data_IF_299272914651
#
_entry.id   IF_299272914651
#
_cell.length_a   1.000
_cell.length_b   1.000
_cell.length_c   1.000
_cell.angle_alpha   90.00
_cell.angle_beta   90.00
_cell.angle_gamma   90.00
#
_symmetry.space_group_name_H-M   'P 1'
#
loop_
_entity.id
_entity.type
_entity.pdbx_description
1 polymer ?
#
# COMPACT_ATOMS: atom_id res chain seq x y z
N UNK A 1 -3.52 -32.55 -3.79
CA UNK A 1 -3.12 -31.38 -4.22
C UNK A 1 -3.62 -30.82 -5.91
N UNK A 2 -5.19 -30.13 -5.73
CA UNK A 2 -5.05 -30.09 -7.24
C UNK A 2 -4.04 -28.80 -7.67
N UNK A 3 -3.32 -28.87 -8.51
CA UNK A 3 -2.05 -28.28 -8.99
C UNK A 3 -2.75 -27.26 -9.25
N UNK A 4 -2.23 -25.71 -9.49
CA UNK A 4 -1.66 -24.47 -9.49
C UNK A 4 -1.75 -24.26 -11.13
N UNK A 5 -1.72 -25.34 -11.59
CA UNK A 5 -2.21 -25.46 -13.20
C UNK A 5 -3.21 -25.10 -13.51
N UNK A 6 -4.46 -25.61 -12.79
CA UNK A 6 -5.10 -25.54 -12.82
C UNK A 6 -6.09 -24.16 -12.97
N UNK A 7 -5.38 -23.21 -12.73
CA UNK A 7 -6.45 -21.89 -11.94
C UNK A 7 -6.22 -20.82 -13.45
N UNK A 8 -4.92 -21.26 -13.88
CA UNK A 8 -4.52 -20.56 -15.19
C UNK A 8 -4.82 -21.18 -16.58
N UNK A 9 -6.02 -22.37 -16.14
CA UNK A 9 -6.77 -22.25 -17.18
C UNK A 9 -8.09 -21.51 -17.94
N UNK A 10 -8.41 -21.38 -16.47
CA UNK A 10 -9.69 -20.04 -16.72
C UNK A 10 -8.72 -18.55 -17.20
N UNK A 11 -9.36 -18.00 -18.08
CA UNK A 11 -8.47 -16.70 -18.30
C UNK A 11 -8.76 -15.81 -17.40
N UNK A 12 -8.47 -15.37 -16.86
CA UNK A 12 -8.22 -13.98 -15.49
C UNK A 12 -8.61 -12.66 -16.38
N UNK A 13 -9.96 -12.13 -16.51
CA UNK A 13 -9.80 -10.79 -17.24
C UNK A 13 -9.51 -9.83 -16.32
N UNK A 14 -9.48 -9.66 -15.19
CA UNK A 14 -8.78 -8.68 -13.84
C UNK A 14 -7.60 -9.84 -13.02
N UNK A 15 -6.54 -9.09 -12.77
CA UNK A 15 -5.76 -9.54 -12.21
C UNK A 15 -4.94 -8.44 -10.78
N UNK A 16 -5.29 -9.06 -9.67
CA UNK A 16 -5.41 -7.95 -8.35
C UNK A 16 -3.72 -8.97 -7.57
N UNK A 17 -2.15 -7.97 -7.85
CA UNK A 17 -1.26 -8.79 -7.26
C UNK A 17 -0.43 -6.92 -6.80
N UNK A 18 0.55 -7.59 -5.64
CA UNK A 18 1.68 -6.73 -5.39
C UNK A 18 2.61 -6.62 -6.34
N UNK A 19 3.16 -5.63 -6.56
CA UNK A 19 4.18 -5.60 -8.05
C UNK A 19 5.66 -7.20 -8.06
N UNK A 20 6.05 -7.03 -6.77
CA UNK A 20 6.95 -8.12 -6.08
C UNK A 20 6.38 -9.44 -6.74
N UNK A 21 5.13 -10.10 -6.08
CA UNK A 21 4.64 -11.17 -6.42
C UNK A 21 3.96 -11.49 -7.51
N UNK A 22 3.82 -10.44 -8.90
CA UNK A 22 3.35 -10.41 -9.42
C UNK A 22 4.73 -10.61 -10.38
N UNK A 23 5.78 -10.21 -10.40
CA UNK A 23 7.00 -9.68 -10.86
C UNK A 23 7.38 -11.53 -10.95
N UNK A 24 7.45 -12.30 -9.70
CA UNK A 24 7.87 -13.51 -9.55
C UNK A 24 7.23 -14.37 -10.20
N UNK A 25 5.93 -14.47 -10.18
CA UNK A 25 5.30 -15.25 -11.51
C UNK A 25 5.83 -15.08 -12.48
N UNK A 26 5.76 -13.80 -13.19
CA UNK A 26 6.00 -13.13 -14.66
C UNK A 26 7.40 -14.21 -14.86
N UNK A 27 8.25 -14.40 -13.93
CA UNK A 27 9.28 -14.85 -14.44
C UNK A 27 9.21 -16.12 -14.74
N UNK A 28 8.72 -16.97 -14.22
CA UNK A 28 8.29 -18.34 -14.63
C UNK A 28 7.16 -18.92 -15.38
N UNK A 29 6.31 -17.86 -16.22
CA UNK A 29 5.34 -18.05 -16.89
C UNK A 29 4.90 -16.97 -18.36
N UNK A 30 5.58 -17.14 -19.11
CA UNK A 30 5.49 -16.27 -20.35
C UNK A 30 4.09 -15.91 -21.19
N UNK A 31 3.15 -16.88 -20.65
CA UNK A 31 1.92 -16.54 -21.25
C UNK A 31 1.31 -15.61 -20.11
N UNK A 32 1.56 -15.47 -19.10
CA UNK A 32 1.07 -14.84 -18.27
C UNK A 32 2.16 -13.17 -18.60
N UNK A 33 3.15 -13.01 -18.62
CA UNK A 33 4.32 -12.28 -18.66
C UNK A 33 3.59 -11.48 -20.15
N UNK A 34 3.22 -12.03 -21.42
CA UNK A 34 2.38 -11.75 -22.33
C UNK A 34 1.04 -10.99 -22.26
N UNK A 35 -0.04 -11.74 -21.11
CA UNK A 35 -0.94 -11.39 -20.98
C UNK A 35 -0.71 -9.57 -20.38
N UNK A 36 -0.10 -9.58 -19.74
CA UNK A 36 0.26 -8.43 -18.61
C UNK A 36 0.84 -7.43 -19.79
N UNK A 37 1.62 -7.82 -20.78
CA UNK A 37 2.27 -6.65 -21.92
C UNK A 37 0.65 -6.67 -22.68
N UNK A 38 -0.22 -6.91 -22.83
CA UNK A 38 -1.63 -6.98 -23.61
C UNK A 38 -2.78 -6.24 -22.53
N UNK A 39 -1.85 -5.86 -21.04
CA UNK A 39 -3.30 -4.99 -20.61
C UNK A 39 -3.76 -3.99 -20.90
N UNK A 40 -4.90 -3.77 -20.86
CA UNK A 40 -5.86 -2.45 -21.25
C UNK A 40 -6.07 -1.55 -20.41
N UNK A 41 -6.00 -1.70 -19.01
CA UNK A 41 -5.73 -1.41 -17.78
C UNK A 41 -5.11 -1.43 -17.09
N UNK A 42 -4.38 -0.18 -16.28
CA UNK A 42 -3.26 -0.52 -15.40
C UNK A 42 -4.01 0.57 -14.54
N UNK A 43 -4.19 -0.34 -12.87
CA UNK A 43 -4.51 0.92 -11.88
C UNK A 43 -2.87 0.39 -10.86
N UNK A 44 -2.96 1.43 -10.33
CA UNK A 44 -1.34 1.61 -9.45
C UNK A 44 -2.41 2.36 -8.43
N UNK A 45 -2.65 1.42 -7.33
CA UNK A 45 -3.45 1.81 -6.14
C UNK A 45 -2.02 2.17 -4.94
N UNK A 46 -2.06 3.20 -3.90
CA UNK A 46 -1.51 3.48 -2.80
C UNK A 46 -0.19 3.27 -3.40
N UNK A 47 -0.08 4.72 -4.63
CA UNK A 47 1.34 4.57 -5.13
C UNK A 47 2.40 5.57 -4.02
N UNK A 48 2.13 5.95 -3.16
CA UNK A 48 2.35 6.74 -2.00
C UNK A 48 3.36 5.70 -1.52
N UNK A 49 2.88 4.56 -0.93
CA UNK A 49 3.10 3.37 -0.27
C UNK A 49 4.23 2.52 -1.46
N UNK A 50 4.17 2.64 -2.52
CA UNK A 50 4.75 1.81 -3.31
C UNK A 50 6.71 2.23 -3.42
N UNK A 51 6.06 3.83 -3.21
CA UNK A 51 7.50 3.81 -3.40
C UNK A 51 7.88 3.96 -1.47
N UNK A 52 7.25 4.01 -0.24
CA UNK A 52 8.04 4.44 0.75
C UNK A 52 8.61 2.17 1.30
N UNK A 53 7.72 1.73 0.87
CA UNK A 53 8.13 -0.25 0.88
C UNK A 53 9.30 -0.49 0.30
N UNK A 54 10.07 0.38 -0.55
CA UNK A 54 11.40 -0.36 -1.43
C UNK A 54 10.85 -1.10 -2.28
N UNK A 55 9.17 -1.24 -2.90
CA UNK A 55 9.05 -2.14 -4.01
C UNK A 55 9.11 -1.06 -5.36
N UNK A 56 9.85 -0.54 -5.33
CA UNK A 56 10.44 0.63 -6.47
C UNK A 56 10.45 -0.19 -7.66
N UNK A 57 11.47 -1.71 -7.79
CA UNK A 57 12.27 -1.96 -8.43
C UNK A 57 11.59 -3.09 -9.11
N UNK A 58 10.56 -3.61 -8.74
CA UNK A 58 9.82 -4.99 -9.14
C UNK A 58 8.71 -4.11 -10.14
N UNK A 59 8.59 -2.28 -9.35
CA UNK A 59 7.12 -2.20 -9.79
C UNK A 59 8.02 -1.58 -11.73
N UNK A 60 9.25 -0.65 -11.40
CA UNK A 60 9.80 0.12 -12.42
C UNK A 60 10.00 -1.09 -13.46
N UNK A 61 10.27 -2.41 -13.45
CA UNK A 61 9.99 -3.51 -14.14
C UNK A 61 8.80 -4.08 -15.06
N UNK A 62 7.91 -3.97 -14.24
CA UNK A 62 6.48 -4.14 -14.73
C UNK A 62 6.14 -2.90 -15.67
N UNK A 63 6.43 -1.79 -14.74
CA UNK A 63 6.02 -0.25 -15.87
C UNK A 63 6.70 -0.43 -16.97
N UNK A 64 8.23 -0.94 -16.99
CA UNK A 64 9.07 -0.83 -18.29
C UNK A 64 8.25 -2.06 -19.31
N UNK A 65 8.06 -3.52 -18.75
CA UNK A 65 7.18 -4.35 -19.71
C UNK A 65 5.90 -3.63 -20.07
N UNK A 66 5.37 -2.45 -19.70
CA UNK A 66 3.95 -2.72 -20.18
C UNK A 66 4.02 -1.44 -21.19
N UNK A 67 5.16 -0.72 -21.02
CA UNK A 67 5.37 0.43 -21.94
C UNK A 67 4.87 0.25 -23.16
N UNK A 68 4.21 1.36 -23.93
CA UNK A 68 3.79 1.73 -25.37
C UNK A 68 5.17 2.04 -26.02
N UNK A 69 6.14 2.44 -25.77
CA UNK A 69 7.43 2.94 -26.69
C UNK A 69 7.70 2.40 -27.94
N UNK A 70 7.65 3.05 -28.90
CA UNK A 70 7.77 2.45 -30.10
C UNK A 70 9.55 1.98 -30.24
N UNK A 71 9.16 0.36 -30.59
CA UNK A 71 10.25 -0.46 -30.26
C UNK A 71 10.77 -1.43 -29.26
N UNK A 72 9.67 -0.97 -27.97
CA UNK A 72 9.52 -2.22 -27.12
C UNK A 72 8.74 -3.08 -27.71
N UNK A 73 8.52 -4.27 -27.47
CA UNK A 73 8.24 -5.72 -27.47
C UNK A 73 6.38 -4.98 -28.61
N UNK A 74 6.57 -5.77 -29.43
CA UNK A 74 5.58 -5.68 -30.52
C UNK A 74 4.10 -5.97 -29.97
N UNK A 75 4.01 -6.70 -28.85
CA UNK A 75 2.96 -6.98 -28.07
C UNK A 75 2.41 -6.10 -26.92
N UNK A 76 2.79 -4.78 -26.85
CA UNK A 76 2.11 -3.86 -26.03
C UNK A 76 1.03 -3.10 -26.29
N UNK A 77 0.02 -2.90 -25.78
CA UNK A 77 -1.46 -2.50 -26.09
C UNK A 77 -0.96 -1.06 -26.18
N UNK A 78 -1.73 -0.29 -27.36
CA UNK A 78 -1.32 0.83 -27.77
C UNK A 78 -2.31 1.88 -27.08
N UNK A 79 -3.36 1.25 -26.49
CA UNK A 79 -4.77 1.75 -26.18
C UNK A 79 -4.62 1.69 -24.65
N UNK A 80 -3.71 1.28 -24.18
CA UNK A 80 -3.91 1.06 -22.40
C UNK A 80 -4.24 2.37 -21.87
N UNK A 81 -4.86 2.60 -21.03
CA UNK A 81 -5.19 3.16 -19.89
C UNK A 81 -4.64 2.92 -18.36
N UNK A 82 -4.00 4.33 -17.98
CA UNK A 82 -2.76 4.34 -16.46
C UNK A 82 -3.82 4.83 -15.26
N UNK A 83 -4.27 4.30 -14.54
CA UNK A 83 -4.84 4.93 -13.42
C UNK A 83 -4.01 5.28 -12.37
N UNK A 84 -3.82 6.33 -11.70
CA UNK A 84 -3.20 6.16 -10.24
C UNK A 84 -3.99 6.72 -9.38
N UNK A 85 -3.87 5.95 -8.12
CA UNK A 85 -4.38 6.36 -7.12
C UNK A 85 -3.10 6.57 -5.61
N UNK A 86 -3.62 7.80 -4.88
CA UNK A 86 -2.91 8.41 -3.99
C UNK A 86 -3.29 8.50 -2.90
N UNK A 87 -3.05 8.43 -1.74
CA UNK A 87 -3.64 9.05 -0.26
C UNK A 87 -3.14 10.73 -0.47
N UNK A 88 -1.96 10.73 -1.00
CA UNK A 88 -0.51 12.07 -0.32
C UNK A 88 -0.63 12.77 -1.46
N UNK A 89 -1.26 12.71 -2.63
CA UNK A 89 -1.21 13.67 -3.86
C UNK A 89 -1.43 15.10 -3.48
N UNK A 90 -0.46 15.75 -3.23
CA UNK A 90 -0.98 17.25 -2.51
C UNK A 90 -0.58 18.23 -4.11
N UNK A 91 -1.11 19.90 -4.06
CA UNK A 91 -1.00 20.55 -5.19
C UNK A 91 -0.14 20.45 -5.44
N UNK A 92 1.32 20.52 -5.19
CA UNK A 92 2.54 20.84 -5.72
C UNK A 92 3.44 19.58 -6.41
N UNK A 93 2.63 18.05 -6.26
CA UNK A 93 2.79 17.16 -7.17
C UNK A 93 1.97 17.58 -8.21
N UNK A 94 1.02 18.16 -8.39
CA UNK A 94 0.34 18.42 -9.82
C UNK A 94 0.89 19.14 -10.84
N UNK A 95 1.51 20.53 -10.25
CA UNK A 95 2.66 21.22 -10.99
C UNK A 95 3.91 20.61 -10.88
N UNK A 96 4.86 19.63 -9.95
CA UNK A 96 5.56 18.51 -10.31
C UNK A 96 5.72 17.63 -11.48
N UNK A 97 3.80 17.21 -11.39
CA UNK A 97 3.91 16.25 -13.00
C UNK A 97 3.85 17.57 -14.06
N UNK A 98 3.10 18.34 -14.44
CA UNK A 98 3.68 19.00 -15.14
C UNK A 98 5.16 19.43 -15.55
N UNK A 99 5.53 19.54 -15.22
CA UNK A 99 7.49 20.14 -15.23
C UNK A 99 7.55 18.84 -15.74
N UNK A 100 7.79 17.49 -14.38
CA UNK A 100 8.08 16.39 -14.76
C UNK A 100 7.93 16.09 -16.53
N UNK A 101 6.56 15.57 -17.01
CA UNK A 101 6.06 15.31 -18.19
C UNK A 101 6.98 16.19 -19.22
N UNK A 102 7.01 17.48 -19.03
CA UNK A 102 7.50 18.67 -19.60
C UNK A 102 9.44 18.34 -19.66
N UNK A 103 10.14 18.16 -18.52
CA UNK A 103 11.41 17.31 -18.81
C UNK A 103 11.45 16.31 -19.61
N UNK A 104 10.84 15.14 -19.17
CA UNK A 104 10.69 13.83 -19.85
C UNK A 104 11.48 13.96 -21.70
N UNK A 105 10.84 15.00 -21.94
CA UNK A 105 11.00 15.68 -23.49
C UNK A 105 12.79 16.39 -23.94
N UNK A 106 13.05 16.57 -22.58
CA UNK A 106 14.40 17.02 -22.41
C UNK A 106 15.31 16.22 -21.66
N UNK A 107 15.22 15.28 -20.85
CA UNK A 107 16.41 14.03 -19.85
C UNK A 107 16.56 12.75 -20.81
N UNK A 108 17.49 12.66 -20.84
CA UNK A 108 18.28 11.85 -21.05
C UNK A 108 18.65 11.49 -20.25
N UNK A 109 18.59 10.58 -18.80
CA UNK A 109 19.65 10.04 -17.50
C UNK A 109 19.85 11.14 -16.41
N UNK A 110 18.77 11.22 -15.48
CA UNK A 110 18.33 11.28 -14.09
C UNK A 110 18.95 10.19 -13.18
N UNK A 111 19.66 9.94 -12.37
CA UNK A 111 19.72 9.10 -11.07
C UNK A 111 17.67 8.90 -10.74
N UNK A 112 17.40 7.57 -10.54
CA UNK A 112 16.11 7.32 -9.61
C UNK A 112 16.32 7.92 -8.41
N UNK A 113 15.64 9.08 -8.45
CA UNK A 113 14.79 9.61 -6.59
C UNK A 113 13.78 8.53 -6.61
N UNK A 114 13.52 8.12 -5.61
CA UNK A 114 12.48 7.11 -4.96
C UNK A 114 11.68 8.21 -4.41
N UNK A 115 10.81 8.97 -5.61
CA UNK A 115 9.72 10.01 -5.10
C UNK A 115 8.26 9.80 -6.06
N UNK A 116 7.22 9.90 -5.25
CA UNK A 116 6.55 9.33 -6.78
C UNK A 116 6.39 10.60 -7.06
N UNK A 117 6.98 11.80 -7.33
CA UNK A 117 7.08 12.37 -8.78
C UNK A 117 7.54 11.67 -9.99
N UNK A 118 8.92 10.53 -9.20
CA UNK A 118 9.62 9.98 -10.77
C UNK A 118 8.78 8.74 -10.80
N UNK A 119 7.90 7.98 -9.74
CA UNK A 119 7.05 7.21 -10.17
C UNK A 119 6.18 7.23 -11.21
N UNK A 120 5.13 9.18 -11.45
CA UNK A 120 4.41 9.66 -11.92
C UNK A 120 4.91 9.92 -13.47
N UNK A 121 6.62 10.00 -13.59
CA UNK A 121 7.53 10.10 -15.03
C UNK A 121 7.53 9.32 -15.33
N UNK A 122 7.59 7.97 -15.01
CA UNK A 122 8.02 6.57 -15.16
C UNK A 122 6.77 5.78 -15.45
N UNK A 123 5.63 6.49 -15.45
CA UNK A 123 4.22 5.57 -15.98
C UNK A 123 3.90 6.21 -16.66
N UNK A 124 3.64 5.18 -18.21
CA UNK A 124 3.17 5.38 -19.56
C UNK A 124 1.60 6.29 -19.28
N UNK A 125 0.72 7.40 -18.89
CA UNK A 125 -0.02 7.57 -19.78
C UNK A 125 -0.30 7.79 -20.61
N UNK A 126 -1.85 7.29 -21.50
CA UNK A 126 -2.18 7.27 -22.77
C UNK A 126 -2.35 8.86 -23.42
N UNK A 127 -2.44 9.81 -22.39
CA UNK A 127 -2.38 11.00 -22.82
C UNK A 127 -1.13 12.20 -22.42
N UNK A 128 -0.64 12.87 -23.16
CA UNK A 128 0.41 13.81 -22.66
C UNK A 128 0.07 14.44 -21.74
N UNK A 129 -1.42 14.89 -21.40
CA UNK A 129 -1.42 16.03 -20.52
C UNK A 129 -2.60 14.82 -18.80
N UNK A 130 -2.35 13.93 -18.15
CA UNK A 130 -3.15 13.33 -17.65
C UNK A 130 -4.02 13.99 -16.84
N UNK A 131 -5.04 13.75 -16.48
CA UNK A 131 -6.91 14.22 -15.56
C UNK A 131 -5.75 14.29 -14.43
N UNK A 132 -5.96 15.21 -13.85
CA UNK A 132 -5.58 14.98 -11.88
C UNK A 132 -7.28 15.73 -11.51
N UNK A 133 -7.46 14.23 -10.47
CA UNK A 133 -8.69 14.69 -9.69
C UNK A 133 -7.89 14.58 -8.36
N UNK A 134 -8.37 15.98 -7.43
CA UNK A 134 -8.07 15.81 -6.16
C UNK A 134 -9.52 15.94 -5.24
N UNK A 135 -9.41 14.77 -4.49
CA UNK A 135 -10.73 14.88 -3.73
C UNK A 135 -9.95 15.07 -2.32
N UNK A 136 -9.10 15.63 -2.02
CA UNK A 136 -8.82 15.71 -0.78
C UNK A 136 -9.37 17.00 -0.31
N UNK A 137 -10.40 17.19 0.93
CA UNK A 137 -11.13 18.45 1.40
C UNK A 137 -9.55 19.28 1.96
N UNK A 138 -9.97 20.57 2.29
CA UNK A 138 -9.24 21.35 3.35
C UNK A 138 -8.74 21.00 4.21
N UNK A 139 -9.30 19.96 5.11
CA UNK A 139 -8.97 19.17 6.38
C UNK A 139 -8.53 18.20 5.79
N UNK A 140 -7.35 17.22 6.43
CA UNK A 140 -6.54 16.11 6.09
C UNK A 140 -7.27 15.08 7.05
N UNK A 141 -8.31 15.21 7.45
CA UNK A 141 -8.98 14.32 8.68
C UNK A 141 -10.86 14.37 8.39
N UNK A 142 -11.63 13.41 8.11
CA UNK A 142 -13.18 13.38 8.11
C UNK A 142 -13.90 13.87 9.22
N UNK A 143 -14.65 14.66 8.66
CA UNK A 143 -15.52 15.76 9.69
C UNK A 143 -15.84 14.53 10.56
N UNK A 144 -16.04 13.34 10.63
CA UNK A 144 -16.67 13.09 11.69
C UNK A 144 -15.55 11.87 12.30
N UNK A 145 -14.26 11.98 12.37
CA UNK A 145 -13.05 11.80 13.04
C UNK A 145 -13.14 12.82 14.34
N UNK A 146 -12.98 12.34 15.66
CA UNK A 146 -12.91 13.37 16.63
C UNK A 146 -11.54 13.33 16.97
N UNK A 147 -9.96 13.89 16.86
CA UNK A 147 -9.00 13.74 16.97
C UNK A 147 -8.52 14.64 19.05
N UNK A 148 -7.61 13.90 19.85
CA UNK A 148 -7.00 14.53 20.54
C UNK A 148 -5.76 13.94 20.98
N UNK A 149 -5.23 15.14 21.42
CA UNK A 149 -3.62 14.56 21.53
C UNK A 149 -3.60 14.46 23.50
N UNK A 150 -2.81 14.04 23.94
CA UNK A 150 -2.42 13.31 25.11
C UNK A 150 -0.50 14.02 25.33
N UNK A 151 -0.11 14.93 26.28
CA UNK A 151 1.50 14.73 26.36
C UNK A 151 1.54 14.21 27.64
N UNK A 152 2.52 13.35 28.02
CA UNK A 152 2.53 12.66 29.04
C UNK A 152 4.46 11.93 29.02
N UNK A 153 5.16 12.01 29.76
CA UNK A 153 5.95 11.46 30.04
C UNK A 153 6.35 10.10 29.67
N UNK A 154 7.79 9.69 28.87
CA UNK A 154 7.51 8.21 28.88
C UNK A 154 7.45 7.14 29.48
N UNK A 155 7.30 7.31 30.95
CA UNK A 155 7.23 5.82 31.76
C UNK A 155 5.45 6.42 32.12
N UNK A 156 4.73 7.28 31.57
CA UNK A 156 3.38 6.87 31.89
C UNK A 156 2.47 6.26 30.53
N UNK A 157 3.08 6.29 29.83
CA UNK A 157 2.42 5.97 28.57
C UNK A 157 1.29 4.84 28.58
N UNK A 158 1.84 3.85 29.37
CA UNK A 158 0.92 2.59 29.40
C UNK A 158 -0.16 2.66 30.53
N UNK A 159 0.32 3.34 31.67
CA UNK A 159 -0.91 3.87 32.39
C UNK A 159 -1.51 4.85 31.84
N UNK A 160 -1.55 5.53 30.91
CA UNK A 160 -2.82 6.68 29.91
C UNK A 160 -3.37 5.70 28.59
N UNK A 161 -2.64 4.63 28.31
CA UNK A 161 -2.84 3.70 27.56
C UNK A 161 -4.27 2.70 27.93
N UNK A 162 -3.79 2.16 29.28
CA UNK A 162 -4.42 1.30 30.02
C UNK A 162 -6.15 2.21 30.26
N UNK A 163 -5.83 3.50 30.80
CA UNK A 163 -6.93 4.44 30.97
C UNK A 163 -8.14 4.52 29.96
N UNK A 164 -7.22 4.70 28.83
CA UNK A 164 -8.11 4.97 27.34
C UNK A 164 -8.49 4.38 27.43
N UNK A 165 -8.64 3.22 27.25
CA UNK A 165 -8.71 1.68 27.15
C UNK A 165 -9.80 0.96 27.80
N UNK A 166 -9.99 1.63 29.19
CA UNK A 166 -11.18 1.53 30.69
C UNK A 166 -11.84 2.69 29.87
N UNK A 167 -11.60 3.19 30.34
CA UNK A 167 -12.75 4.60 29.69
C UNK A 167 -13.77 5.28 28.47
N UNK A 168 -12.85 4.40 27.47
CA UNK A 168 -13.61 4.33 26.22
C UNK A 168 -13.97 2.54 26.03
N UNK A 169 -14.49 2.25 26.67
CA UNK A 169 -14.75 0.68 26.12
C UNK A 169 -15.26 0.67 24.71
N UNK A 170 -14.52 0.06 23.72
CA UNK A 170 -14.96 -1.00 22.64
C UNK A 170 -13.54 -1.71 21.77
N UNK A 171 -13.96 -1.31 20.81
CA UNK A 171 -12.58 -2.31 19.84
C UNK A 171 -11.82 -1.10 19.66
N UNK A 172 -10.51 -1.25 19.86
CA UNK A 172 -9.68 -0.43 19.74
C UNK A 172 -8.33 -0.73 19.19
N UNK A 173 -7.82 0.05 18.42
CA UNK A 173 -6.67 -0.18 17.25
C UNK A 173 -5.51 0.44 18.09
N UNK A 174 -4.17 -0.27 18.76
CA UNK A 174 -3.19 0.88 19.03
C UNK A 174 -2.12 0.58 17.98
N UNK A 175 -1.29 1.56 17.59
CA UNK A 175 0.04 1.52 16.79
C UNK A 175 0.90 1.51 17.80
N UNK A 176 1.73 1.42 17.33
CA UNK A 176 3.24 1.54 18.47
C UNK A 176 4.41 1.57 17.02
N UNK A 177 5.25 1.83 17.86
CA UNK A 177 6.58 1.89 16.38
C UNK A 177 7.07 0.19 16.00
N UNK A 178 7.35 -0.03 17.34
CA UNK A 178 8.50 -1.44 16.86
C UNK A 178 7.39 -2.61 17.69
N UNK A 179 7.96 -3.26 17.09
CA UNK A 179 7.39 -5.06 17.33
C UNK A 179 7.62 -5.57 19.25
N UNK A 180 8.80 -4.59 19.88
CA UNK A 180 8.98 -5.30 20.29
C UNK A 180 7.96 -4.17 22.02
N UNK A 181 7.44 -2.93 21.45
CA UNK A 181 6.26 -2.60 22.20
C UNK A 181 4.96 -3.21 22.28
N UNK A 182 4.57 -4.10 21.07
CA UNK A 182 3.92 -5.29 20.77
C UNK A 182 4.28 -6.10 21.60
N UNK A 183 4.70 -6.70 21.67
CA UNK A 183 5.66 -8.25 22.46
C UNK A 183 5.91 -7.80 23.85
N UNK A 184 5.60 -6.45 24.30
CA UNK A 184 5.36 -5.79 25.70
C UNK A 184 4.13 -5.16 25.98
N UNK A 185 3.75 -4.91 25.49
CA UNK A 185 1.84 -4.35 25.72
C UNK A 185 1.31 -5.28 25.65
N UNK A 186 1.08 -6.71 24.96
CA UNK A 186 -0.19 -7.25 24.95
C UNK A 186 -0.23 -8.25 26.01
N UNK A 187 0.91 -8.80 26.53
CA UNK A 187 0.92 -9.54 27.94
C UNK A 187 0.41 -8.82 29.07
N UNK A 188 0.51 -7.18 28.99
CA UNK A 188 0.64 -6.42 30.53
C UNK A 188 -0.85 -6.37 30.03
N UNK A 189 -1.44 -5.71 28.93
CA UNK A 189 -2.78 -5.34 28.83
C UNK A 189 -3.52 -6.58 29.20
N UNK A 190 -3.18 -7.84 28.94
CA UNK A 190 -4.11 -9.57 29.09
C UNK A 190 -4.21 -9.72 30.32
N UNK A 191 -2.39 -9.49 31.33
CA UNK A 191 -2.64 -9.35 32.76
C UNK A 191 -3.61 -8.28 33.46
N UNK A 192 -3.81 -7.01 32.88
CA UNK A 192 -5.12 -6.28 33.39
C UNK A 192 -6.08 -6.70 33.02
N UNK A 193 -7.08 -7.76 32.50
CA UNK A 193 -8.35 -8.01 32.19
C UNK A 193 -8.25 -7.38 31.04
N UNK A 194 -7.56 -6.81 29.77
CA UNK A 194 -7.73 -6.01 28.69
C UNK A 194 -7.54 -7.29 27.63
N UNK A 195 -8.13 -8.03 26.56
CA UNK A 195 -8.13 -8.67 25.50
C UNK A 195 -7.52 -8.33 24.49
N UNK A 196 -6.19 -8.41 24.55
CA UNK A 196 -5.06 -7.46 23.68
C UNK A 196 -4.29 -8.69 22.58
N UNK A 197 -4.51 -8.43 21.39
CA UNK A 197 -4.10 -9.36 20.24
C UNK A 197 -3.07 -8.83 19.51
N UNK A 198 -2.06 -8.88 19.28
CA UNK A 198 -0.72 -8.62 18.45
C UNK A 198 -0.89 -8.62 16.99
N UNK A 199 -0.70 -7.65 16.16
CA UNK A 199 -0.61 -7.72 14.68
C UNK A 199 0.64 -7.35 13.86
N UNK A 200 1.60 -7.71 13.83
CA UNK A 200 2.71 -7.29 13.00
C UNK A 200 3.21 -7.90 11.78
N UNK A 201 5.01 -8.07 11.53
CA UNK A 201 5.00 -8.36 10.34
C UNK A 201 5.64 -9.72 10.52
N UNK A 202 6.42 -10.01 11.79
CA UNK A 202 6.62 -11.54 12.24
C UNK A 202 6.22 -12.39 12.41
N UNK A 203 4.38 -11.95 12.54
CA UNK A 203 3.56 -13.11 13.10
C UNK A 203 3.14 -14.06 11.10
N UNK A 204 3.46 -15.42 11.53
CA UNK A 204 2.39 -15.87 10.46
C UNK A 204 1.44 -15.73 9.70
N UNK A 205 1.06 -15.68 8.85
CA UNK A 205 -0.15 -15.24 8.18
C UNK A 205 -1.20 -15.65 8.57
N UNK A 206 -1.78 -16.93 9.15
CA UNK A 206 -2.52 -17.88 10.06
C UNK A 206 -2.56 -17.26 11.15
N UNK A 207 -1.66 -16.98 11.96
CA UNK A 207 -1.49 -15.81 13.06
C UNK A 207 -2.20 -14.95 13.01
N UNK A 208 -2.29 -14.02 12.10
CA UNK A 208 -2.40 -12.21 11.67
C UNK A 208 -4.24 -12.71 11.73
N UNK A 209 -4.68 -13.60 10.91
CA UNK A 209 -6.05 -14.23 10.36
C UNK A 209 -6.90 -13.91 11.82
N UNK A 210 -6.16 -15.42 12.81
CA UNK A 210 -6.53 -15.48 13.92
C UNK A 210 -6.99 -14.52 14.47
N UNK A 211 -5.92 -13.50 14.86
CA UNK A 211 -6.24 -12.57 15.82
C UNK A 211 -6.82 -11.65 15.27
N UNK A 212 -7.02 -11.27 13.93
CA UNK A 212 -8.31 -9.97 13.59
C UNK A 212 -9.65 -10.76 13.72
N UNK A 213 -9.39 -12.23 13.42
CA UNK A 213 -10.68 -12.78 14.28
C UNK A 213 -11.34 -12.57 15.34
N UNK A 214 -10.63 -12.97 16.08
CA UNK A 214 -10.74 -12.71 17.66
C UNK A 214 -11.24 -11.24 17.93
N UNK A 215 -10.05 -10.10 17.45
CA UNK A 215 -10.86 -9.13 17.84
C UNK A 215 -11.80 -8.45 17.14
N UNK A 216 -12.35 -8.78 16.32
CA UNK A 216 -13.08 -8.99 15.38
C UNK A 216 -14.66 -9.51 16.65
N UNK A 217 -14.57 -10.53 16.81
CA UNK A 217 -15.69 -11.23 17.63
C UNK A 217 -15.90 -10.63 19.10
N UNK A 218 -14.95 -9.68 19.58
CA UNK A 218 -14.46 -9.36 20.98
C UNK A 218 -15.73 -7.93 20.98
N UNK A 219 -16.52 -7.86 21.75
CA UNK A 219 -17.17 -6.52 21.90
C UNK A 219 -15.94 -4.87 22.30
N UNK A 220 -14.87 -6.05 23.19
CA UNK A 220 -14.11 -4.91 23.79
C UNK A 220 -12.60 -5.48 23.81
N UNK A 221 -11.14 -4.95 23.05
CA UNK A 221 -10.46 -5.37 22.73
C UNK A 221 -9.07 -4.21 22.26
N UNK A 222 -7.78 -4.25 22.15
CA UNK A 222 -7.03 -3.68 21.94
C UNK A 222 -6.20 -4.69 20.83
N UNK A 223 -6.10 -3.92 19.35
CA UNK A 223 -5.32 -4.53 18.78
C UNK A 223 -4.40 -4.25 18.57
N UNK A 224 -2.84 -4.34 18.83
CA UNK A 224 -1.96 -3.71 18.97
C UNK A 224 -0.83 -4.25 17.84
N UNK A 225 -0.42 -2.89 17.11
CA UNK A 225 -0.04 -3.15 15.23
C UNK A 225 0.86 -2.13 15.34
N UNK A 226 1.81 -2.50 14.68
CA UNK A 226 3.25 -1.86 13.64
C UNK A 226 2.72 -1.16 12.31
N UNK A 227 3.30 -0.21 11.87
CA UNK A 227 2.66 0.53 10.87
C UNK A 227 2.82 -0.71 9.49
N UNK A 228 3.39 -1.91 10.03
CA UNK A 228 2.78 -2.65 8.58
C UNK A 228 1.79 -3.47 8.36
N UNK A 229 1.07 -3.24 9.53
CA UNK A 229 -0.34 -4.07 9.46
C UNK A 229 -1.35 -2.67 9.29
N UNK A 230 -1.25 -1.23 9.97
CA UNK A 230 -1.95 -0.43 8.64
C UNK A 230 -2.58 -0.39 7.81
N UNK A 231 -1.57 -1.37 7.33
CA UNK A 231 -1.26 -1.71 5.81
C UNK A 231 -2.50 -2.30 5.14
N UNK A 232 -3.74 -2.24 5.05
CA UNK A 232 -4.67 -3.20 4.93
C UNK A 232 -4.27 -4.78 4.67
#
# INVERSE_FOLDING_TARGET
SRGLGDVYKRQAHIVVATPGRLWDMIKHDDALALRVRRTRFLVIDEADRMIEAGHFAEMDLLLQMVRRTKGAAADANPDMQTFVYSATMSKALQTNLKRALWRKKQRREAEPSNTLDDLLARVDFRDAEPIVIEMATQRHVADTLYEAKMECVGQDKDAYLYYILLRYPGRTLVFVNAIDGVRRLVPLLTLLGIPAYPLHGQLQQQQRLKNLDRFRRAPHAALLATDVAARG
#
